data_IF_370855266899
#
_entry.id   IF_370855266899
#
_cell.length_a   1.000
_cell.length_b   1.000
_cell.length_c   1.000
_cell.angle_alpha   90.00
_cell.angle_beta   90.00
_cell.angle_gamma   90.00
#
_symmetry.space_group_name_H-M   'P 1'
#
loop_
_entity.id
_entity.type
_entity.pdbx_description
1 polymer ?
#
# COMPACT_ATOMS: atom_id res chain seq x y z
N UNK A 1 41.09 -61.20 27.92
CA UNK A 1 40.94 -59.80 28.02
C UNK A 1 41.00 -59.12 26.96
N UNK A 2 40.59 -58.92 25.80
CA UNK A 2 39.43 -58.77 25.54
C UNK A 2 40.14 -57.47 24.14
N UNK A 3 39.08 -57.97 23.49
CA UNK A 3 39.91 -57.25 22.05
C UNK A 3 39.32 -55.70 21.44
N UNK A 4 39.63 -55.07 20.59
CA UNK A 4 38.85 -54.15 19.59
C UNK A 4 37.58 -52.81 19.89
N UNK A 5 38.51 -51.58 19.72
CA UNK A 5 38.13 -50.90 19.29
C UNK A 5 37.74 -51.31 17.94
N UNK A 6 36.59 -51.13 17.59
CA UNK A 6 36.01 -51.11 15.78
C UNK A 6 34.72 -50.53 15.89
N UNK A 7 35.08 -49.51 14.48
CA UNK A 7 34.20 -48.30 14.22
C UNK A 7 32.93 -48.68 13.62
N UNK A 8 31.96 -48.13 14.24
CA UNK A 8 30.71 -47.94 13.52
C UNK A 8 30.35 -46.29 12.84
N UNK A 9 30.84 -45.81 12.11
CA UNK A 9 30.38 -44.85 11.23
C UNK A 9 29.25 -45.22 10.71
N UNK A 10 28.27 -44.83 11.39
CA UNK A 10 27.10 -45.13 10.28
C UNK A 10 27.23 -43.99 8.82
N UNK A 11 26.80 -44.12 7.61
CA UNK A 11 26.88 -43.15 6.40
C UNK A 11 26.22 -42.11 6.48
N UNK A 12 26.10 -40.85 6.84
CA UNK A 12 25.35 -40.08 6.57
C UNK A 12 26.18 -39.87 4.48
N UNK A 13 25.01 -40.45 3.70
CA UNK A 13 24.71 -40.08 2.54
C UNK A 13 24.98 -38.67 1.75
N UNK A 14 25.86 -37.67 0.87
CA UNK A 14 25.36 -36.90 0.38
C UNK A 14 24.24 -36.74 -0.42
N UNK A 15 22.90 -36.25 0.01
CA UNK A 15 22.27 -35.76 -0.98
C UNK A 15 22.36 -35.46 -2.11
N UNK A 16 21.95 -35.55 -3.20
CA UNK A 16 22.41 -34.95 -4.68
C UNK A 16 21.80 -33.86 -4.59
N UNK A 17 22.27 -32.71 -4.25
CA UNK A 17 21.66 -31.46 -5.32
C UNK A 17 21.97 -31.32 -6.49
N UNK A 18 20.08 -31.39 -7.19
CA UNK A 18 19.94 -31.26 -8.30
C UNK A 18 20.15 -30.03 -9.02
N UNK A 19 21.41 -30.47 -10.09
CA UNK A 19 21.50 -28.34 -10.43
C UNK A 19 20.65 -28.30 -11.44
N UNK A 20 19.72 -27.22 -11.71
CA UNK A 20 18.94 -26.48 -12.46
C UNK A 20 17.87 -26.49 -11.84
N UNK A 21 17.10 -25.31 -11.99
CA UNK A 21 17.25 -24.19 -13.03
C UNK A 21 16.33 -22.48 -12.53
N UNK A 22 16.70 -21.33 -12.77
CA UNK A 22 15.68 -20.43 -13.29
C UNK A 22 15.15 -19.62 -12.59
N UNK A 23 14.65 -18.75 -11.32
CA UNK A 23 13.89 -18.16 -10.83
C UNK A 23 14.46 -16.95 -10.05
N UNK A 24 15.42 -16.65 -10.44
CA UNK A 24 15.79 -15.66 -9.39
C UNK A 24 14.92 -14.35 -10.06
N UNK A 25 14.09 -14.50 -9.26
CA UNK A 25 13.68 -12.95 -9.68
C UNK A 25 14.56 -11.68 -9.06
N UNK A 26 15.52 -10.93 -9.70
CA UNK A 26 15.94 -10.08 -9.24
C UNK A 26 14.98 -9.03 -9.01
N UNK A 27 14.83 -8.68 -7.92
CA UNK A 27 14.09 -7.22 -7.92
C UNK A 27 15.20 -6.49 -8.79
N UNK A 28 14.57 -5.82 -9.41
CA UNK A 28 14.74 -5.27 -10.70
C UNK A 28 15.19 -3.78 -9.50
N UNK A 29 16.50 -3.13 -9.45
CA UNK A 29 16.70 -2.19 -9.77
C UNK A 29 16.07 -0.91 -10.28
N UNK A 30 14.94 0.02 -9.94
CA UNK A 30 13.93 1.01 -10.21
C UNK A 30 14.85 1.83 -10.70
N UNK A 31 15.37 1.98 -12.04
CA UNK A 31 16.45 2.65 -12.67
C UNK A 31 14.69 3.18 -13.21
N UNK A 32 15.45 5.33 -12.53
CA UNK A 32 14.71 6.23 -13.28
C UNK A 32 14.78 5.90 -14.91
N UNK A 33 14.70 5.57 -15.33
CA UNK A 33 13.85 5.22 -16.54
C UNK A 33 12.96 5.31 -17.04
N UNK A 34 12.25 6.95 -18.01
CA UNK A 34 11.09 6.95 -18.42
C UNK A 34 11.06 5.54 -19.37
N UNK A 35 9.45 4.96 -19.27
CA UNK A 35 9.05 3.96 -19.64
C UNK A 35 9.28 3.87 -21.49
N UNK A 36 9.74 2.89 -21.84
CA UNK A 36 9.73 3.25 -23.34
C UNK A 36 8.71 2.49 -24.11
N UNK A 37 8.41 3.13 -24.99
CA UNK A 37 7.17 2.44 -26.21
C UNK A 37 7.15 1.34 -26.11
N UNK A 38 8.15 0.25 -26.02
CA UNK A 38 8.25 -1.26 -25.74
C UNK A 38 7.39 -1.72 -24.64
N UNK A 39 7.57 -0.84 -23.25
CA UNK A 39 7.16 -1.04 -21.79
C UNK A 39 5.65 -1.04 -22.11
N UNK A 40 5.44 -0.10 -22.48
CA UNK A 40 3.91 0.07 -23.04
C UNK A 40 3.09 -0.79 -24.15
N UNK A 41 4.13 -1.78 -24.85
CA UNK A 41 3.44 -2.19 -25.55
C UNK A 41 3.57 -3.68 -25.13
N UNK A 42 4.02 -4.19 -24.02
CA UNK A 42 4.29 -5.18 -23.27
C UNK A 42 2.95 -5.32 -22.22
N UNK A 43 2.83 -4.19 -21.72
CA UNK A 43 1.67 -3.72 -20.64
C UNK A 43 0.35 -3.94 -21.43
N UNK A 44 0.03 -3.55 -22.70
CA UNK A 44 -1.06 -3.44 -23.16
C UNK A 44 -0.89 -5.14 -24.08
N UNK A 45 -0.31 -5.88 -24.34
CA UNK A 45 -0.33 -7.50 -24.79
C UNK A 45 -0.62 -7.81 -23.40
N UNK A 46 -0.15 -7.96 -22.13
CA UNK A 46 -0.78 -8.06 -20.99
C UNK A 46 -2.29 -7.80 -20.74
N UNK A 47 -2.43 -6.33 -20.77
CA UNK A 47 -4.04 -6.24 -20.54
C UNK A 47 -5.22 -7.43 -21.50
N UNK A 48 -4.82 -7.22 -22.72
CA UNK A 48 -5.31 -7.72 -23.48
C UNK A 48 -5.50 -9.22 -23.94
N UNK A 49 -4.53 -9.63 -23.39
CA UNK A 49 -4.56 -11.24 -23.42
C UNK A 49 -5.26 -11.69 -22.36
N UNK A 50 -5.85 -10.91 -21.22
CA UNK A 50 -6.35 -11.30 -19.72
C UNK A 50 -7.93 -11.23 -20.09
N UNK A 51 -8.49 -10.38 -21.44
CA UNK A 51 -10.03 -9.83 -21.74
C UNK A 51 -10.20 -11.09 -22.68
N UNK A 52 -9.10 -12.17 -23.42
CA UNK A 52 -9.59 -13.13 -24.39
C UNK A 52 -9.54 -14.58 -24.01
N UNK A 53 -9.67 -14.86 -22.81
CA UNK A 53 -9.79 -16.56 -21.90
C UNK A 53 -11.30 -16.46 -21.53
N UNK A 54 -12.15 -16.58 -22.24
CA UNK A 54 -13.13 -17.42 -22.25
C UNK A 54 -13.83 -17.27 -23.51
N UNK A 55 -14.22 -17.68 -24.62
CA UNK A 55 -15.26 -18.62 -25.31
C UNK A 55 -14.52 -19.02 -26.12
N UNK A 56 -14.46 -20.64 -25.62
CA UNK A 56 -14.08 -21.81 -26.28
C UNK A 56 -15.67 -21.86 -25.89
N UNK A 57 -16.75 -21.92 -26.91
CA UNK A 57 -18.05 -22.35 -27.19
C UNK A 57 -17.80 -23.74 -28.02
N UNK A 58 -18.24 -24.96 -27.40
CA UNK A 58 -17.85 -26.00 -28.03
C UNK A 58 -19.64 -25.40 -28.64
N UNK A 59 -19.24 -25.88 -30.11
CA UNK A 59 -19.93 -26.92 -30.79
C UNK A 59 -20.70 -28.39 -30.47
N UNK A 60 -21.51 -28.18 -29.53
CA UNK A 60 -22.61 -29.06 -29.44
C UNK A 60 -24.11 -28.74 -29.45
N UNK A 61 -24.66 -28.88 -30.53
CA UNK A 61 -25.97 -30.16 -30.40
C UNK A 61 -27.21 -28.85 -30.60
N UNK A 62 -27.65 -28.47 -31.38
CA UNK A 62 -29.14 -28.62 -32.04
C UNK A 62 -30.43 -28.75 -31.09
N UNK A 63 -31.57 -27.44 -30.57
CA UNK A 63 -32.61 -27.98 -30.34
C UNK A 63 -33.15 -27.45 -28.52
N UNK A 64 -32.52 -26.20 -28.37
CA UNK A 64 -33.06 -25.31 -27.36
C UNK A 64 -33.27 -23.87 -27.64
N UNK A 65 -33.22 -23.36 -28.59
CA UNK A 65 -32.43 -22.48 -29.15
C UNK A 65 -33.07 -21.07 -28.01
N UNK A 66 -33.65 -20.87 -27.35
CA UNK A 66 -34.03 -19.70 -26.42
C UNK A 66 -33.62 -19.74 -24.92
N UNK A 67 -34.76 -21.52 -24.47
CA UNK A 67 -34.13 -21.55 -23.28
C UNK A 67 -32.52 -21.71 -22.57
N UNK A 68 -31.57 -22.23 -23.38
CA UNK A 68 -30.26 -22.16 -23.50
C UNK A 68 -29.96 -20.86 -23.26
N UNK A 69 -30.07 -20.06 -23.93
CA UNK A 69 -29.62 -18.58 -24.13
C UNK A 69 -30.16 -17.78 -23.02
N UNK A 70 -31.36 -18.09 -22.64
CA UNK A 70 -31.31 -17.35 -20.88
C UNK A 70 -30.87 -17.80 -20.07
N UNK A 71 -30.58 -19.03 -20.00
CA UNK A 71 -30.07 -19.78 -18.69
C UNK A 71 -28.18 -19.59 -18.80
N UNK A 72 -28.42 -18.94 -19.96
CA UNK A 72 -26.43 -18.79 -20.09
C UNK A 72 -26.03 -17.33 -19.37
N UNK A 73 -27.27 -16.13 -20.26
CA UNK A 73 -26.99 -15.03 -19.34
C UNK A 73 -27.65 -14.73 -18.70
N UNK A 74 -28.28 -15.35 -17.62
CA UNK A 74 -28.67 -15.50 -16.14
C UNK A 74 -27.06 -15.62 -14.98
N UNK A 75 -26.73 -16.94 -15.54
CA UNK A 75 -25.30 -17.26 -15.08
C UNK A 75 -24.31 -16.50 -15.48
N UNK A 76 -24.08 -15.42 -16.23
CA UNK A 76 -23.65 -14.27 -16.24
C UNK A 76 -23.82 -13.49 -16.01
N UNK A 77 -24.97 -13.19 -15.39
CA UNK A 77 -25.58 -11.91 -14.79
C UNK A 77 -24.90 -12.12 -12.67
N UNK A 78 -25.31 -13.75 -12.55
CA UNK A 78 -24.79 -14.12 -11.36
C UNK A 78 -23.43 -13.65 -11.09
N UNK A 79 -22.42 -14.11 -11.68
CA UNK A 79 -20.95 -14.04 -11.95
C UNK A 79 -20.66 -12.47 -11.80
N UNK A 80 -21.36 -12.07 -12.63
CA UNK A 80 -21.17 -10.21 -12.43
C UNK A 80 -21.34 -9.90 -11.41
N UNK A 81 -22.85 -10.08 -10.71
CA UNK A 81 -23.13 -9.61 -9.48
C UNK A 81 -21.95 -10.17 -8.13
N UNK A 82 -21.64 -11.42 -8.28
CA UNK A 82 -21.00 -12.16 -7.70
C UNK A 82 -19.66 -11.03 -7.43
N UNK A 83 -18.85 -10.86 -8.81
CA UNK A 83 -17.66 -10.22 -9.16
C UNK A 83 -17.87 -8.80 -8.76
N UNK A 84 -19.11 -7.85 -8.22
CA UNK A 84 -18.90 -6.62 -8.16
C UNK A 84 -19.19 -6.75 -6.68
N UNK A 85 -19.59 -7.64 -6.18
CA UNK A 85 -19.74 -7.48 -4.49
C UNK A 85 -18.42 -7.38 -3.91
N UNK A 86 -17.47 -8.40 -4.90
CA UNK A 86 -16.44 -8.90 -4.41
C UNK A 86 -15.09 -7.32 -4.47
N UNK A 87 -15.44 -6.50 -5.53
CA UNK A 87 -14.50 -5.36 -5.99
C UNK A 87 -14.93 -4.59 -5.10
N UNK A 88 -16.47 -4.50 -4.62
CA UNK A 88 -16.64 -3.32 -3.41
C UNK A 88 -16.31 -3.58 -2.23
N UNK A 89 -16.11 -4.92 -2.15
CA UNK A 89 -15.58 -5.49 -0.68
C UNK A 89 -13.95 -5.28 -0.66
N UNK A 90 -13.35 -5.60 -1.71
CA UNK A 90 -11.87 -5.42 -1.79
C UNK A 90 -11.68 -3.64 -1.45
N UNK A 91 -12.22 -3.25 -1.81
CA UNK A 91 -12.11 -1.61 -2.45
C UNK A 91 -12.45 -1.17 -0.52
N UNK A 92 -13.33 -1.43 -0.01
CA UNK A 92 -13.81 -0.76 1.25
C UNK A 92 -12.58 -1.94 1.74
N UNK A 93 -11.94 -2.72 2.13
CA UNK A 93 -10.77 -2.89 2.72
C UNK A 93 -9.88 -2.08 2.59
N UNK A 94 -8.96 -1.94 0.99
CA UNK A 94 -8.18 -0.88 1.13
C UNK A 94 -8.50 0.53 1.61
N UNK A 95 -9.74 0.89 1.49
CA UNK A 95 -10.29 2.27 1.98
C UNK A 95 -10.37 2.23 3.67
N UNK A 96 -10.33 1.05 4.61
CA UNK A 96 -10.04 0.95 5.78
C UNK A 96 -8.45 0.81 6.56
N UNK A 97 -7.92 0.40 4.85
CA UNK A 97 -6.91 0.11 5.63
C UNK A 97 -5.42 1.30 5.68
N UNK A 98 -6.14 2.06 4.31
CA UNK A 98 -5.28 3.55 4.24
C UNK A 98 -5.73 4.46 5.71
N UNK A 99 -7.04 4.13 5.33
CA UNK A 99 -7.56 5.12 6.70
C UNK A 99 -7.05 4.53 8.08
N UNK A 100 -6.72 3.93 8.48
CA UNK A 100 -5.79 3.32 9.67
C UNK A 100 -4.01 3.60 9.35
N UNK A 101 -3.72 3.49 8.60
CA UNK A 101 -2.06 3.84 8.51
C UNK A 101 -2.62 5.92 8.16
N UNK A 102 -3.36 6.39 7.67
CA UNK A 102 -3.22 7.96 7.82
C UNK A 102 -3.50 8.23 9.58
N UNK A 103 -4.14 7.04 10.29
CA UNK A 103 -4.52 7.59 11.65
C UNK A 103 -3.50 7.28 12.34
N UNK A 104 -2.70 6.04 12.18
CA UNK A 104 -1.43 5.93 12.80
C UNK A 104 -0.18 6.69 12.56
N UNK A 105 0.02 6.87 11.21
CA UNK A 105 0.81 8.02 11.13
C UNK A 105 0.96 9.76 11.57
N UNK A 106 -0.35 9.87 12.01
CA UNK A 106 -0.87 10.95 12.29
C UNK A 106 -0.29 10.99 14.18
N UNK A 107 -0.59 9.99 14.59
CA UNK A 107 -0.40 9.14 15.91
C UNK A 107 1.09 9.22 16.17
N UNK A 108 1.99 8.73 15.11
CA UNK A 108 3.32 8.33 15.49
C UNK A 108 3.96 9.66 15.43
N UNK A 109 3.06 10.68 14.48
CA UNK A 109 3.82 11.89 14.62
C UNK A 109 3.84 12.87 16.04
N UNK A 110 2.46 12.44 16.10
CA UNK A 110 2.30 13.37 17.72
C UNK A 110 3.29 12.98 18.82
N UNK A 111 3.36 11.55 18.50
CA UNK A 111 4.60 10.55 19.66
C UNK A 111 3.47 9.85 20.53
N UNK A 112 2.35 9.84 20.00
CA UNK A 112 1.14 8.56 20.96
C UNK A 112 0.84 7.56 19.83
N UNK A 113 1.14 6.36 21.29
CA UNK A 113 0.67 4.91 20.77
C UNK A 113 -0.26 4.68 20.25
N UNK A 114 -0.52 4.32 19.15
CA UNK A 114 -2.06 3.66 18.54
C UNK A 114 -2.90 3.31 19.23
N UNK A 115 -2.39 2.22 20.65
CA UNK A 115 -3.23 1.70 21.08
C UNK A 115 -3.44 2.08 22.21
N UNK A 116 -3.20 3.68 22.52
CA UNK A 116 -3.73 4.30 23.63
C UNK A 116 -4.52 4.90 23.25
N UNK A 117 -5.23 5.25 21.81
CA UNK A 117 -6.38 5.84 21.29
C UNK A 117 -7.61 4.74 21.66
N UNK A 118 -7.19 3.37 21.00
CA UNK A 118 -7.92 2.30 21.22
C UNK A 118 -8.61 2.04 22.87
N UNK A 119 -7.25 2.12 23.96
CA UNK A 119 -7.66 1.99 25.16
C UNK A 119 -8.40 2.92 26.26
N UNK A 120 -8.42 4.30 25.43
CA UNK A 120 -9.50 5.29 25.95
C UNK A 120 -10.94 5.50 25.04
N UNK A 121 -10.80 4.26 24.70
CA UNK A 121 -12.10 4.04 23.58
C UNK A 121 -12.74 4.40 22.72
N UNK A 122 -11.67 5.00 22.12
CA UNK A 122 -11.88 5.83 20.52
C UNK A 122 -12.27 4.56 19.45
N UNK A 123 -12.64 4.63 18.52
CA UNK A 123 -12.71 3.93 17.24
C UNK A 123 -12.36 4.73 15.95
N UNK A 124 -11.53 4.27 14.54
CA UNK A 124 -11.51 5.25 13.82
C UNK A 124 -12.39 5.74 12.83
N UNK A 125 -13.77 5.30 12.76
CA UNK A 125 -14.69 5.39 12.24
C UNK A 125 -15.63 6.61 13.39
N UNK A 126 -15.16 6.96 14.31
CA UNK A 126 -15.45 8.08 15.02
C UNK A 126 -14.87 9.48 14.71
N UNK A 127 -14.06 9.04 13.62
CA UNK A 127 -13.17 10.30 13.21
C UNK A 127 -13.84 10.95 12.18
N UNK A 128 -14.60 9.61 11.20
CA UNK A 128 -14.67 9.62 9.71
C UNK A 128 -16.12 10.67 9.80
N UNK A 129 -15.72 11.80 9.02
CA UNK A 129 -16.85 12.80 8.93
C UNK A 129 -18.45 12.30 8.16
N UNK A 130 -19.44 12.10 8.59
CA UNK A 130 -20.18 11.17 7.98
C UNK A 130 -20.82 12.06 6.44
N UNK A 131 -20.71 13.43 6.46
CA UNK A 131 -20.80 14.08 4.67
C UNK A 131 -19.60 13.82 4.04
N UNK A 132 -18.63 13.86 4.32
CA UNK A 132 -17.12 13.86 3.38
C UNK A 132 -16.71 12.27 3.35
N UNK A 133 -17.11 11.53 4.62
CA UNK A 133 -16.17 9.86 4.71
C UNK A 133 -15.08 10.18 4.62
N UNK A 134 -14.51 11.53 4.81
CA UNK A 134 -12.80 11.58 5.39
C UNK A 134 -12.50 12.07 6.68
N UNK A 135 -10.82 11.95 7.25
CA UNK A 135 -11.03 11.62 8.27
C UNK A 135 -11.24 13.54 9.03
N UNK A 136 -11.96 14.03 9.71
CA UNK A 136 -11.64 14.57 10.51
C UNK A 136 -10.28 14.38 11.26
N UNK A 137 -9.57 16.28 11.19
CA UNK A 137 -8.41 15.97 11.49
C UNK A 137 -8.56 16.85 12.60
N UNK A 138 -9.42 17.99 13.18
CA UNK A 138 -9.94 18.51 14.32
C UNK A 138 -10.52 17.62 15.27
N UNK A 139 -11.45 16.72 14.84
CA UNK A 139 -11.31 15.98 16.24
C UNK A 139 -10.45 14.97 16.41
N UNK A 140 -9.59 14.18 15.14
CA UNK A 140 -8.21 13.69 15.53
C UNK A 140 -7.60 14.06 16.73
N UNK A 141 -7.35 15.44 16.34
CA UNK A 141 -6.46 16.29 17.12
C UNK A 141 -6.70 15.85 18.55
N UNK A 142 -8.00 16.85 18.62
CA UNK A 142 -8.42 16.85 20.27
C UNK A 142 -8.61 15.54 21.03
N UNK A 143 -8.79 14.32 20.14
CA UNK A 143 -8.85 12.83 20.75
C UNK A 143 -7.22 12.63 21.32
N UNK A 144 -6.18 12.98 20.14
CA UNK A 144 -4.60 12.83 20.86
C UNK A 144 -4.39 14.08 21.97
N UNK A 145 -4.94 14.96 22.06
CA UNK A 145 -5.16 15.61 23.47
C UNK A 145 -5.62 15.36 24.35
N UNK A 146 -7.03 14.69 24.37
CA UNK A 146 -7.81 14.00 25.11
C UNK A 146 -6.76 13.23 26.06
N UNK A 147 -6.36 12.04 25.24
CA UNK A 147 -5.63 11.17 25.01
C UNK A 147 -4.22 10.77 25.90
N UNK A 148 -3.71 12.30 25.54
CA UNK A 148 -2.08 12.69 26.02
C UNK A 148 -2.96 13.15 27.49
N UNK A 149 -3.69 13.72 27.98
CA UNK A 149 -4.17 14.09 29.36
C UNK A 149 -4.34 12.82 30.21
N UNK A 150 -5.34 12.06 29.52
CA UNK A 150 -5.61 10.97 30.66
C UNK A 150 -4.44 10.15 30.89
N UNK A 151 -3.13 9.52 29.79
CA UNK A 151 -2.13 8.79 30.24
C UNK A 151 -1.40 9.97 30.85
N UNK A 152 -1.37 11.33 31.09
CA UNK A 152 -0.18 11.96 31.34
C UNK A 152 0.61 11.58 30.56
N UNK A 153 0.51 11.41 29.03
CA UNK A 153 2.15 11.14 27.89
C UNK A 153 2.32 12.94 28.07
N UNK A 154 4.03 12.88 28.24
CA UNK A 154 4.57 14.35 27.75
C UNK A 154 4.43 14.90 26.72
N UNK A 155 4.12 15.91 26.85
CA UNK A 155 3.48 16.49 25.38
C UNK A 155 5.31 16.88 24.28
N UNK A 156 5.66 16.42 23.56
CA UNK A 156 6.76 16.44 22.83
C UNK A 156 7.42 17.96 22.65
N UNK A 157 8.68 17.75 22.53
CA UNK A 157 9.50 19.15 22.68
C UNK A 157 9.32 19.48 21.32
N UNK A 158 8.64 20.56 21.35
CA UNK A 158 8.61 21.86 20.01
C UNK A 158 9.41 22.60 20.34
N UNK A 159 11.03 22.42 19.40
CA UNK A 159 12.26 23.31 19.33
C UNK A 159 11.43 24.57 19.26
N UNK A 160 12.00 25.56 19.75
CA UNK A 160 11.60 26.56 19.70
C UNK A 160 12.79 26.93 18.51
N UNK A 161 11.67 27.82 17.38
CA UNK A 161 12.18 28.23 16.52
C UNK A 161 13.36 29.35 16.47
N UNK A 162 12.88 30.52 17.50
CA UNK A 162 13.56 31.69 17.45
C UNK A 162 14.96 31.21 18.57
N UNK A 163 15.42 29.73 18.81
CA UNK A 163 16.97 29.76 19.76
C UNK A 163 17.78 29.22 18.31
N UNK A 164 17.25 29.53 17.39
CA UNK A 164 18.15 29.32 15.90
C UNK A 164 18.33 30.19 15.02
N UNK A 165 17.42 31.11 15.09
CA UNK A 165 17.39 32.47 14.80
C UNK A 165 18.68 33.59 14.95
N UNK A 166 19.23 33.28 15.50
CA UNK A 166 20.87 34.52 16.04
C UNK A 166 21.32 34.10 15.25
N UNK A 167 21.04 35.01 13.79
CA UNK A 167 22.63 35.54 13.16
C UNK A 167 22.49 35.40 11.77
N UNK A 168 21.40 35.14 10.66
CA UNK A 168 21.87 35.09 9.54
C UNK A 168 21.52 36.78 8.65
N UNK A 169 22.60 37.29 8.39
CA UNK A 169 22.47 38.77 8.11
C UNK A 169 21.49 38.59 7.17
N UNK A 170 20.29 39.86 6.62
CA UNK A 170 19.77 39.84 5.59
C UNK A 170 20.82 39.47 4.74
N UNK A 171 20.07 38.68 3.55
CA UNK A 171 21.15 38.65 2.02
C UNK A 171 20.83 39.33 1.69
N UNK A 172 22.05 39.94 1.04
CA UNK A 172 22.41 41.19 0.39
C UNK A 172 21.39 41.44 -0.67
N UNK A 173 20.88 42.92 -0.94
CA UNK A 173 19.67 43.13 -1.75
C UNK A 173 20.03 42.63 -3.10
N UNK A 174 19.46 41.90 -3.59
CA UNK A 174 19.78 41.61 -5.38
C UNK A 174 19.78 43.21 -6.23
N UNK A 175 20.11 42.98 -7.15
CA UNK A 175 20.49 44.56 -8.04
C UNK A 175 18.90 44.83 -8.64
N UNK A 176 18.29 45.72 -8.18
CA UNK A 176 17.22 46.30 -8.62
C UNK A 176 17.56 46.02 -9.94
N UNK A 177 15.88 45.97 -10.75
CA UNK A 177 16.45 46.31 -12.77
C UNK A 177 16.24 48.09 -12.43
N UNK A 178 15.77 48.80 -11.36
CA UNK A 178 16.14 50.23 -11.47
C UNK A 178 17.04 50.84 -10.99
N UNK A 179 17.96 50.14 -10.64
CA UNK A 179 19.85 50.56 -10.58
C UNK A 179 20.26 50.67 -11.73
N UNK A 180 20.36 49.97 -13.07
CA UNK A 180 20.68 49.23 -13.95
C UNK A 180 20.18 50.70 -15.13
N UNK A 181 19.26 51.79 -14.54
CA UNK A 181 19.24 52.43 -15.51
C UNK A 181 19.36 54.23 -14.62
N UNK A 182 20.44 53.74 -13.41
CA UNK A 182 20.75 55.00 -13.00
C UNK A 182 22.01 55.51 -13.03
N UNK A 183 22.99 54.54 -13.87
CA UNK A 183 23.89 54.68 -14.53
C UNK A 183 24.40 55.51 -15.95
N UNK A 184 23.40 56.18 -16.76
CA UNK A 184 23.27 57.30 -17.70
C UNK A 184 23.04 58.55 -17.15
#
# INVERSE_FOLDING_TARGET
MSDNNTQDSAADAPRPVDPAAKGRVSNATLDDAEPTAEDYAAAERVLTADTNTADAETDDGDDQGDIGKVRREAAKLRTRAKTAEAERDQANELLARTRQSIVDDALTTAGVDPRLLTAAGHSIESFIDADTGLIDRDQLAEAIEAVRDEFKLPRGFTPNRSQGAGGQPPPPAKPSLADAFRQQ
#
